data_IF_525791387381
#
_entry.id   IF_525791387381
#
_cell.length_a   1.000
_cell.length_b   1.000
_cell.length_c   1.000
_cell.angle_alpha   90.00
_cell.angle_beta   90.00
_cell.angle_gamma   90.00
#
_symmetry.space_group_name_H-M   'P 1'
#
loop_
_entity.id
_entity.type
_entity.pdbx_description
1 polymer ?
#
# COMPACT_ATOMS: atom_id res chain seq x y z
N UNK A 1 -10.72 -13.60 -24.88
CA UNK A 1 -10.46 -12.29 -23.97
C UNK A 1 -9.08 -11.88 -23.30
N UNK A 2 -7.96 -11.05 -23.17
CA UNK A 2 -7.09 -10.44 -22.61
C UNK A 2 -7.38 -10.53 -21.42
N UNK A 3 -6.73 -11.20 -20.48
CA UNK A 3 -6.75 -11.14 -18.82
C UNK A 3 -5.91 -10.14 -18.15
N UNK A 4 -6.18 -9.10 -17.18
CA UNK A 4 -5.42 -8.53 -16.74
C UNK A 4 -4.41 -7.99 -16.34
N UNK A 5 -3.81 -9.44 -16.11
CA UNK A 5 -2.48 -10.57 -15.49
C UNK A 5 -1.70 -10.58 -16.82
N UNK A 6 -2.24 -10.23 -18.17
CA UNK A 6 -1.25 -10.27 -19.48
C UNK A 6 -1.31 -9.21 -20.28
N UNK A 7 -1.72 -8.21 -19.53
CA UNK A 7 -2.08 -7.11 -20.08
C UNK A 7 -0.69 -5.69 -18.85
N UNK A 8 -0.82 -6.24 -17.97
CA UNK A 8 0.51 -5.72 -16.82
C UNK A 8 1.46 -5.56 -17.57
N UNK A 9 2.49 -4.64 -17.22
CA UNK A 9 3.87 -4.58 -17.47
C UNK A 9 4.47 -5.01 -16.36
N UNK A 10 4.87 -6.18 -16.03
CA UNK A 10 5.63 -6.45 -14.96
C UNK A 10 7.09 -6.19 -14.97
N UNK A 11 7.79 -5.47 -13.83
CA UNK A 11 8.98 -5.06 -13.74
C UNK A 11 10.20 -6.18 -14.49
N UNK A 12 11.22 -5.99 -14.56
CA UNK A 12 12.20 -7.41 -14.81
C UNK A 12 12.24 -8.25 -13.64
N UNK A 13 11.89 -7.57 -12.26
CA UNK A 13 11.53 -9.05 -11.24
C UNK A 13 9.83 -9.46 -11.22
N UNK A 14 9.30 -9.14 -11.76
CA UNK A 14 7.90 -9.58 -12.07
C UNK A 14 6.93 -8.86 -11.02
N UNK A 15 7.18 -8.00 -10.63
CA UNK A 15 6.80 -7.17 -9.67
C UNK A 15 5.88 -5.67 -10.72
N UNK A 16 4.54 -5.27 -9.95
CA UNK A 16 4.07 -3.68 -10.20
C UNK A 16 3.93 -3.29 -8.88
N UNK A 17 4.22 -1.71 -9.16
CA UNK A 17 4.06 -1.28 -7.80
C UNK A 17 2.74 -0.66 -7.68
N UNK A 18 2.31 -0.77 -6.46
CA UNK A 18 0.74 -0.40 -5.76
C UNK A 18 0.76 0.77 -5.13
N UNK A 19 -0.01 1.87 -5.49
CA UNK A 19 -0.13 3.06 -4.99
C UNK A 19 -1.02 2.53 -4.02
N UNK A 20 -1.46 2.91 -2.77
CA UNK A 20 -2.70 2.96 -1.96
C UNK A 20 -3.24 4.39 -1.45
N UNK A 21 -4.78 4.19 -1.64
CA UNK A 21 -5.34 5.35 -1.48
C UNK A 21 -6.29 5.63 -0.46
N UNK A 22 -6.65 5.94 0.22
CA UNK A 22 -8.04 5.87 1.81
C UNK A 22 -8.90 6.57 0.47
N UNK A 23 -9.78 5.77 0.38
CA UNK A 23 -10.92 6.63 -0.44
C UNK A 23 -11.84 7.40 0.36
N UNK A 24 -11.47 7.66 1.77
CA UNK A 24 -12.45 8.40 2.28
C UNK A 24 -11.78 9.97 2.55
N UNK A 25 -10.51 10.00 2.91
CA UNK A 25 -9.86 10.95 2.84
C UNK A 25 -9.37 11.44 1.70
N UNK A 26 -9.00 10.46 0.45
CA UNK A 26 -8.93 10.89 -0.52
C UNK A 26 -6.71 11.02 -0.48
N UNK A 27 -5.76 10.66 0.47
CA UNK A 27 -4.79 10.69 1.03
C UNK A 27 -4.34 9.31 0.14
N UNK A 28 -2.86 9.40 -0.52
CA UNK A 28 -2.24 8.34 -0.52
C UNK A 28 -1.70 7.79 0.83
N UNK A 29 -1.98 6.71 0.88
CA UNK A 29 -1.54 6.71 2.57
C UNK A 29 0.17 5.42 2.66
N UNK A 30 0.28 4.45 1.36
CA UNK A 30 1.57 3.87 1.31
C UNK A 30 1.75 3.65 -0.41
N UNK A 31 2.95 2.95 -0.41
CA UNK A 31 3.31 2.17 -1.89
C UNK A 31 3.45 0.97 -1.67
N UNK A 32 3.42 -0.17 -2.36
CA UNK A 32 4.52 -1.43 -2.13
C UNK A 32 3.93 -2.07 -3.10
N UNK A 33 5.04 -3.23 -3.38
CA UNK A 33 5.40 -4.62 -4.33
C UNK A 33 3.81 -5.35 -4.64
N UNK A 34 3.64 -5.18 -6.06
CA UNK A 34 2.77 -7.28 -5.75
C UNK A 34 3.35 -7.56 -7.36
N UNK A 35 3.26 -9.05 -7.15
CA UNK A 35 3.32 -10.29 -8.10
C UNK A 35 2.26 -10.57 -8.81
N UNK A 36 2.57 -11.40 -9.29
CA UNK A 36 1.36 -11.50 -10.05
C UNK A 36 0.01 -12.31 -8.84
N UNK A 37 0.79 -13.42 -7.84
CA UNK A 37 -0.25 -14.14 -7.06
C UNK A 37 -0.63 -13.01 -6.19
N UNK A 38 0.66 -12.02 -5.20
CA UNK A 38 0.10 -11.06 -4.83
C UNK A 38 -1.29 -10.18 -5.19
N UNK A 39 -1.35 -9.80 -6.25
CA UNK A 39 -2.30 -9.38 -7.25
C UNK A 39 -3.45 -10.22 -7.26
N UNK A 40 -3.68 -11.38 -7.89
CA UNK A 40 -4.64 -12.32 -7.74
C UNK A 40 -5.20 -12.19 -6.53
N UNK A 41 -4.84 -12.58 -5.25
CA UNK A 41 -4.85 -12.53 -3.90
C UNK A 41 -5.95 -11.56 -3.22
N UNK A 42 -5.29 -10.05 -3.95
CA UNK A 42 -5.60 -8.85 -3.62
C UNK A 42 -7.28 -8.63 -4.62
N UNK A 43 -7.35 -9.05 -5.99
CA UNK A 43 -8.17 -9.10 -6.36
C UNK A 43 -9.49 -9.86 -5.33
N UNK A 44 -9.26 -11.11 -5.57
CA UNK A 44 -10.09 -12.13 -5.44
C UNK A 44 -10.60 -12.00 -3.40
N UNK A 45 -9.73 -11.49 -2.75
CA UNK A 45 -9.82 -11.20 -1.37
C UNK A 45 -10.54 -9.94 -0.83
N UNK A 46 -10.30 -9.00 -1.66
CA UNK A 46 -10.45 -7.62 -1.48
C UNK A 46 -9.69 -6.90 -0.03
N UNK A 47 -8.89 -7.96 0.27
CA UNK A 47 -7.73 -7.23 1.40
C UNK A 47 -6.47 -6.82 0.23
N UNK A 48 -5.58 -6.10 0.44
CA UNK A 48 -4.41 -6.08 -0.31
C UNK A 48 -3.28 -6.89 0.28
N UNK A 49 -2.88 -7.98 -0.86
CA UNK A 49 -1.85 -8.80 -0.42
C UNK A 49 -0.48 -7.96 -1.30
N UNK A 50 0.74 -8.02 -0.77
CA UNK A 50 2.31 -7.31 -1.11
C UNK A 50 2.89 -8.20 -1.36
N UNK A 51 3.91 -8.04 -1.74
CA UNK A 51 5.23 -9.08 -2.48
C UNK A 51 6.65 -7.97 -1.35
N UNK A 52 6.88 -8.93 -0.44
CA UNK A 52 7.99 -8.66 -0.07
C UNK A 52 9.63 -9.03 -0.43
N UNK A 53 10.17 -7.52 -1.62
CA UNK A 53 10.95 -7.96 -1.65
C UNK A 53 12.48 -8.45 -0.93
N UNK A 54 12.78 -7.74 0.21
CA UNK A 54 13.53 -8.21 1.27
C UNK A 54 13.07 -9.72 1.74
N UNK A 55 12.18 -10.25 1.96
CA UNK A 55 11.95 -11.85 2.58
C UNK A 55 11.66 -12.57 1.71
N UNK A 56 10.88 -12.10 0.17
CA UNK A 56 10.80 -12.57 -0.98
C UNK A 56 9.58 -13.54 -0.64
N UNK A 57 8.67 -13.34 -0.08
CA UNK A 57 7.22 -13.78 -0.04
C UNK A 57 5.97 -12.49 0.26
N UNK A 58 5.48 -12.84 -0.52
CA UNK A 58 3.60 -12.28 -0.11
C UNK A 58 3.08 -12.05 1.42
N UNK A 59 2.72 -10.79 1.62
CA UNK A 59 2.42 -10.89 3.00
C UNK A 59 0.84 -9.99 2.57
N UNK A 60 0.17 -10.04 3.65
CA UNK A 60 -1.19 -9.34 3.60
C UNK A 60 -0.74 -8.27 4.86
N UNK A 61 -1.47 -7.15 4.31
CA UNK A 61 -1.40 -5.65 5.05
C UNK A 61 -2.53 -6.01 6.02
N UNK A 62 -2.12 -5.85 7.26
CA UNK A 62 -2.75 -5.56 8.70
C UNK A 62 -2.61 -7.00 9.13
N UNK A 63 -2.32 -7.99 9.14
CA UNK A 63 -1.99 -9.66 9.42
C UNK A 63 -1.27 -9.49 10.79
N UNK A 64 -0.51 -8.60 11.04
CA UNK A 64 0.24 -8.44 12.51
C UNK A 64 -0.25 -7.09 13.34
N UNK A 65 -0.77 -6.39 12.73
CA UNK A 65 -0.81 -4.96 13.10
C UNK A 65 -2.33 -4.81 13.30
N UNK A 66 -3.40 -5.36 12.49
CA UNK A 66 -4.76 -5.38 12.41
C UNK A 66 -5.62 -4.19 11.70
N UNK A 67 -4.56 -3.33 11.22
CA UNK A 67 -4.94 -2.30 10.08
C UNK A 67 -4.59 -2.58 8.66
N UNK A 68 -5.95 -3.29 8.55
CA UNK A 68 -6.71 -4.24 6.97
C UNK A 68 -7.04 -3.11 6.21
N UNK A 69 -6.69 -2.81 4.70
CA UNK A 69 -7.18 -2.41 3.96
C UNK A 69 -8.19 -3.07 3.00
N UNK A 70 -9.20 -2.78 3.28
CA UNK A 70 -10.46 -3.19 2.64
C UNK A 70 -10.33 -2.42 1.03
N UNK A 71 -10.29 -3.64 0.01
CA UNK A 71 -9.83 -2.85 -1.06
C UNK A 71 -11.55 -2.62 -1.92
N UNK A 72 -11.76 -1.34 -2.53
CA UNK A 72 -12.89 -0.75 -3.38
C UNK A 72 -12.83 -0.72 -4.53
N UNK A 73 -11.27 -0.33 -4.85
CA UNK A 73 -11.29 -0.16 -7.00
C UNK A 73 -9.65 -0.82 -6.79
N UNK A 74 -9.70 -1.13 -7.76
CA UNK A 74 -8.24 -1.46 -8.80
C UNK A 74 -8.38 -0.43 -10.03
N UNK A 75 -7.24 0.53 -10.07
CA UNK A 75 -6.76 1.18 -11.13
C UNK A 75 -5.53 0.89 -11.78
N UNK A 76 -5.88 0.73 -13.14
CA UNK A 76 -4.09 0.31 -13.70
C UNK A 76 -3.78 1.96 -14.54
N UNK A 77 -2.68 2.31 -14.38
CA UNK A 77 -2.57 3.09 -15.21
C UNK A 77 -2.54 3.43 -16.42
N UNK A 78 -2.04 4.30 -17.48
CA UNK A 78 -2.09 4.26 -19.08
C UNK A 78 -1.37 3.77 -19.68
N UNK A 79 0.38 3.21 -19.05
CA UNK A 79 0.72 2.22 -19.98
C UNK A 79 0.91 0.66 -18.61
N UNK A 80 0.12 0.82 -18.09
CA UNK A 80 -0.18 -1.18 -17.53
C UNK A 80 1.14 -0.95 -16.35
N UNK A 81 1.89 -0.02 -16.47
CA UNK A 81 3.14 -0.18 -15.07
C UNK A 81 2.79 0.33 -13.74
N UNK A 82 2.17 0.47 -13.54
CA UNK A 82 1.43 1.13 -11.76
C UNK A 82 -0.14 0.38 -11.58
N UNK A 83 -0.19 0.26 -10.58
CA UNK A 83 -1.33 0.44 -9.91
C UNK A 83 -1.95 1.55 -9.02
N UNK A 84 -3.25 1.87 -8.66
CA UNK A 84 -3.90 2.42 -8.02
C UNK A 84 -5.10 1.81 -7.53
N UNK A 85 -5.19 1.54 -6.05
CA UNK A 85 -5.46 1.01 -5.00
C UNK A 85 -6.55 1.51 -4.53
N UNK A 86 -7.73 1.86 -4.22
CA UNK A 86 -8.74 2.61 -3.40
C UNK A 86 -9.25 1.65 -2.40
N UNK A 87 -8.94 2.30 -1.35
CA UNK A 87 -9.13 1.09 0.28
C UNK A 87 -9.94 1.75 0.80
N UNK A 88 -10.54 1.14 1.49
CA UNK A 88 -10.97 2.03 3.02
C UNK A 88 -10.12 0.79 4.49
N UNK A 89 -9.44 1.87 5.14
CA UNK A 89 -8.29 1.91 6.35
C UNK A 89 -9.25 1.83 7.47
N UNK A 90 -9.68 0.77 8.03
CA UNK A 90 -10.82 0.80 8.67
C UNK A 90 -10.22 1.46 10.37
N UNK A 91 -9.02 1.15 10.66
CA UNK A 91 -8.53 1.88 12.14
C UNK A 91 -8.04 3.33 11.81
N UNK A 92 -8.07 3.73 10.27
CA UNK A 92 -7.43 4.87 9.95
C UNK A 92 -5.72 5.33 10.31
N UNK A 93 -5.39 4.18 10.52
CA UNK A 93 -3.86 4.18 10.46
C UNK A 93 -3.08 2.85 9.40
N UNK A 94 -2.17 3.60 8.08
CA UNK A 94 -1.62 2.88 7.36
C UNK A 94 -0.15 2.84 8.00
N UNK A 95 0.52 2.96 8.76
CA UNK A 95 2.09 3.31 8.49
C UNK A 95 2.41 2.28 10.05
N UNK A 96 3.46 1.72 9.47
CA UNK A 96 3.60 0.83 10.96
C UNK A 96 4.04 2.02 12.56
N UNK A 97 4.19 2.90 12.11
CA UNK A 97 4.71 4.29 12.77
C UNK A 97 3.53 4.63 13.59
N UNK A 98 2.57 4.31 13.06
CA UNK A 98 1.08 4.65 14.05
C UNK A 98 0.21 6.01 13.18
N UNK A 99 0.71 6.23 12.09
CA UNK A 99 0.13 7.29 11.60
C UNK A 99 -0.56 6.97 10.13
N UNK A 100 -1.83 7.58 9.66
CA UNK A 100 -2.78 7.68 8.72
C UNK A 100 -1.67 7.12 7.83
N UNK A 101 -0.88 7.90 7.02
CA UNK A 101 -0.03 7.50 6.20
C UNK A 101 1.42 7.53 6.26
N UNK A 102 2.01 6.54 5.48
CA UNK A 102 3.35 6.15 5.17
C UNK A 102 4.38 7.51 4.56
N UNK A 103 3.68 8.39 4.19
CA UNK A 103 3.89 9.42 3.35
C UNK A 103 4.14 10.94 4.36
N UNK A 104 4.79 10.54 5.36
CA UNK A 104 4.81 12.25 6.68
C UNK A 104 5.72 12.66 6.47
N UNK A 105 6.94 12.40 6.06
CA UNK A 105 8.17 13.43 5.49
C UNK A 105 8.17 14.41 4.84
N UNK A 106 8.06 15.20 4.77
CA UNK A 106 7.94 16.72 3.01
C UNK A 106 9.54 16.92 3.05
N UNK A 107 10.29 17.17 2.05
CA UNK A 107 10.85 17.78 1.92
C UNK A 107 10.92 19.11 1.36
N UNK A 108 11.38 19.73 2.50
CA UNK A 108 11.46 21.40 2.15
C UNK A 108 11.66 22.12 1.05
N UNK A 109 11.35 23.57 -0.05
CA UNK A 109 11.25 24.00 -0.91
C UNK A 109 12.88 23.34 -1.23
N UNK A 110 14.12 23.95 -0.42
CA UNK A 110 15.54 23.38 -1.46
C UNK A 110 16.24 22.34 -0.92
N UNK A 111 15.59 21.40 -0.46
CA UNK A 111 16.02 20.37 0.05
C UNK A 111 17.08 20.26 1.12
N UNK A 112 17.31 20.86 2.03
CA UNK A 112 18.23 20.72 2.76
C UNK A 112 17.43 20.07 3.67
N UNK A 113 15.92 20.40 4.81
CA UNK A 113 15.67 19.44 5.57
C UNK A 113 14.43 18.65 5.07
N UNK A 114 13.65 17.87 6.33
CA UNK A 114 12.51 16.94 6.40
C UNK A 114 11.38 17.72 7.70
N UNK A 115 10.29 18.15 7.06
CA UNK A 115 9.29 18.32 7.97
C UNK A 115 8.63 17.28 8.24
N UNK A 116 8.20 16.62 9.85
CA UNK A 116 7.34 15.96 9.57
C UNK A 116 5.59 16.32 9.79
N UNK A 117 4.83 15.89 8.59
CA UNK A 117 3.25 16.59 8.74
C UNK A 117 2.29 15.69 8.97
N UNK A 118 2.68 14.68 9.42
CA UNK A 118 1.41 13.95 10.33
C UNK A 118 1.89 13.32 11.82
N UNK A 119 0.81 13.51 12.60
CA UNK A 119 1.40 12.92 14.13
C UNK A 119 0.54 11.43 13.97
N UNK A 120 1.40 10.85 15.03
CA UNK A 120 1.00 9.25 15.74
C UNK A 120 0.35 9.56 16.32
N UNK A 121 -0.90 8.52 15.60
CA UNK A 121 -2.29 8.33 16.52
C UNK A 121 -2.67 7.63 17.04
N UNK A 122 -1.40 6.37 16.99
CA UNK A 122 -1.55 5.51 18.04
C UNK A 122 0.06 5.12 18.12
N UNK A 123 0.87 4.96 19.89
CA UNK A 123 1.97 4.14 19.63
C UNK A 123 2.01 3.02 19.35
N UNK A 124 2.98 3.01 18.11
CA UNK A 124 3.64 1.83 17.99
C UNK A 124 4.09 0.36 18.94
N UNK A 125 4.02 0.91 20.09
CA UNK A 125 3.74 -0.25 20.92
C UNK A 125 2.91 -1.10 21.42
N UNK A 126 1.92 -0.40 21.25
CA UNK A 126 0.21 -0.48 21.24
C UNK A 126 0.08 -1.62 19.87
N UNK A 127 0.62 -1.11 18.86
CA UNK A 127 -0.47 -1.56 17.46
C UNK A 127 0.33 -3.40 17.00
N UNK A 128 1.99 -3.61 17.67
CA UNK A 128 2.30 -4.46 17.79
C UNK A 128 2.55 -5.61 18.95
N UNK A 129 1.77 -5.20 19.87
CA UNK A 129 2.03 -5.82 21.55
C UNK A 129 1.37 -7.10 21.24
N UNK A 130 2.30 -7.96 21.42
CA UNK A 130 1.97 -9.61 21.76
C UNK A 130 1.18 -10.09 23.04
#
# INVERSE_FOLDING_TARGET
MMNVFDQIKWNDQGLIPAIIQDNNSMKVVMMAWMNKEALSKTIETKQCYFYSRSRNKIWLKGEESGNFHNVLSILVDCDFDSLLVKVNVKSGISCHTGRNSCFYNEITDNGDTINIIEEVLKDPKLIYKK
#
